data_IF_746971333668
#
_entry.id   IF_746971333668
#
_cell.length_a   1.000
_cell.length_b   1.000
_cell.length_c   1.000
_cell.angle_alpha   90.00
_cell.angle_beta   90.00
_cell.angle_gamma   90.00
#
_symmetry.space_group_name_H-M   'P 1'
#
loop_
_entity.id
_entity.type
_entity.pdbx_description
1 polymer ?
#
# COMPACT_ATOMS: atom_id res chain seq x y z
N UNK A 1 11.46 5.41 -2.85
CA UNK A 1 11.92 6.54 -2.27
C UNK A 1 11.49 7.46 -1.43
N UNK A 2 10.27 8.05 -2.06
CA UNK A 2 9.96 9.19 -1.40
C UNK A 2 8.40 8.68 -0.60
N UNK A 3 7.73 7.35 -1.38
CA UNK A 3 6.66 7.06 -0.48
C UNK A 3 6.73 6.24 1.03
N UNK A 4 7.66 5.88 1.39
CA UNK A 4 8.74 5.08 2.62
C UNK A 4 9.11 6.89 3.23
N UNK A 5 9.51 7.11 3.12
CA UNK A 5 10.38 8.46 3.78
C UNK A 5 8.31 9.33 4.16
N UNK A 6 7.68 9.81 3.23
CA UNK A 6 6.24 10.41 3.59
C UNK A 6 5.25 9.03 4.69
N UNK A 7 5.36 7.68 4.16
CA UNK A 7 4.79 6.74 5.13
C UNK A 7 5.28 6.79 6.78
N UNK A 8 6.65 7.08 6.93
CA UNK A 8 7.40 7.21 8.31
C UNK A 8 7.33 8.10 8.68
N UNK A 9 7.34 9.12 7.92
CA UNK A 9 6.69 10.62 8.98
C UNK A 9 5.35 10.80 9.16
N UNK A 10 4.46 10.07 8.92
CA UNK A 10 3.16 10.69 8.98
C UNK A 10 2.57 8.89 9.74
N UNK A 11 3.11 7.92 9.94
CA UNK A 11 2.99 7.31 10.84
C UNK A 11 3.48 7.46 12.42
N UNK A 12 4.59 8.69 12.80
CA UNK A 12 4.21 9.29 13.91
C UNK A 12 3.37 9.92 14.47
N UNK A 13 2.32 10.37 13.80
CA UNK A 13 0.98 10.94 14.27
C UNK A 13 -0.38 10.49 13.97
N UNK A 14 -0.64 9.21 13.33
CA UNK A 14 -1.69 8.77 12.62
C UNK A 14 -1.30 7.27 12.27
N UNK A 15 -2.49 6.71 11.97
CA UNK A 15 -2.99 5.54 11.37
C UNK A 15 -2.91 5.83 9.92
N UNK A 16 -1.62 5.16 9.47
CA UNK A 16 -0.93 5.27 7.76
C UNK A 16 -1.24 4.18 7.03
N UNK A 17 -1.57 3.75 6.35
CA UNK A 17 -1.83 2.61 5.28
C UNK A 17 -0.94 3.02 3.76
N UNK A 18 -0.59 2.38 3.23
CA UNK A 18 -0.13 2.79 1.65
C UNK A 18 -1.01 1.19 1.00
N UNK A 19 -1.19 2.27 -0.36
CA UNK A 19 -2.09 1.09 -1.72
C UNK A 19 -1.06 1.46 -2.35
N UNK A 20 -0.45 0.49 -2.99
CA UNK A 20 0.82 0.72 -4.40
C UNK A 20 -0.03 -0.13 -5.56
N UNK A 21 -0.19 -0.17 -6.95
CA UNK A 21 -0.85 -0.98 -8.23
C UNK A 21 -0.10 -2.14 -8.06
N UNK A 22 1.30 -2.32 -7.26
CA UNK A 22 1.92 -4.11 -7.62
C UNK A 22 2.33 -4.14 -8.98
N UNK A 23 2.93 -3.43 -9.44
CA UNK A 23 3.85 -3.89 -10.72
C UNK A 23 4.03 -5.62 -11.13
N UNK A 24 4.09 -5.61 -12.32
CA UNK A 24 4.06 -7.26 -12.57
C UNK A 24 3.93 -8.12 -12.09
N UNK A 25 2.79 -7.57 -10.61
CA UNK A 25 2.53 -9.12 -9.82
C UNK A 25 1.71 -10.02 -10.62
N UNK A 26 1.48 -11.28 -10.51
CA UNK A 26 0.86 -12.14 -11.08
C UNK A 26 -0.21 -12.83 -9.85
N UNK A 27 -0.63 -12.26 -8.79
CA UNK A 27 -1.63 -12.10 -7.94
C UNK A 27 -2.84 -11.13 -8.53
N UNK A 28 -3.93 -11.46 -8.35
CA UNK A 28 -5.06 -10.73 -8.91
C UNK A 28 -5.70 -10.01 -7.43
N UNK A 29 -6.64 -8.75 -7.44
CA UNK A 29 -7.68 -7.99 -6.49
C UNK A 29 -6.97 -7.76 -5.20
N UNK A 30 -7.53 -7.32 -4.39
CA UNK A 30 -6.98 -6.65 -2.96
C UNK A 30 -6.24 -7.22 -2.44
N UNK A 31 -4.50 -7.12 -1.86
CA UNK A 31 -4.35 -7.92 -1.22
C UNK A 31 -3.32 -7.19 -0.05
N UNK A 32 -2.47 -7.99 1.18
CA UNK A 32 -1.87 -7.30 2.04
C UNK A 32 -0.42 -7.73 1.62
N UNK A 33 0.13 -7.14 1.81
CA UNK A 33 1.84 -7.01 1.32
C UNK A 33 2.35 -7.22 2.89
N UNK A 34 3.24 -8.71 3.04
CA UNK A 34 3.83 -8.90 4.42
C UNK A 34 5.59 -9.02 3.87
N UNK A 35 6.22 -8.88 4.77
CA UNK A 35 7.96 -8.76 4.85
C UNK A 35 8.34 -10.53 3.82
N UNK A 36 7.30 -10.97 4.10
CA UNK A 36 7.78 -12.66 3.68
C UNK A 36 6.92 -12.77 2.74
N UNK A 37 5.88 -11.53 1.93
CA UNK A 37 5.49 -12.12 0.60
C UNK A 37 6.49 -12.21 -0.73
N UNK A 38 5.91 -12.83 -1.55
CA UNK A 38 7.14 -12.59 -2.64
C UNK A 38 7.02 -11.85 -3.96
N UNK A 39 8.01 -11.26 -4.55
CA UNK A 39 7.61 -10.43 -5.76
C UNK A 39 6.72 -11.19 -6.74
N UNK A 40 6.55 -12.09 -6.67
CA UNK A 40 5.23 -12.50 -7.61
C UNK A 40 4.10 -12.38 -7.11
N UNK A 41 3.61 -12.03 -5.72
CA UNK A 41 2.20 -11.98 -5.68
C UNK A 41 2.02 -10.37 -5.06
N UNK A 42 3.65 -9.65 -4.57
CA UNK A 42 3.14 -8.19 -4.20
C UNK A 42 3.50 -6.90 -5.67
N UNK A 43 5.07 -7.77 -6.68
CA UNK A 43 5.97 -7.16 -6.56
C UNK A 43 7.08 -6.47 -6.13
N UNK A 44 7.87 -5.77 -6.52
CA UNK A 44 9.29 -5.80 -5.95
C UNK A 44 9.03 -4.47 -4.95
N UNK A 45 8.42 -3.24 -5.52
CA UNK A 45 8.43 -2.18 -4.99
C UNK A 45 7.51 -1.99 -3.57
N UNK A 46 6.65 -2.71 -3.89
CA UNK A 46 5.30 -2.88 -2.32
C UNK A 46 6.02 -3.92 -1.59
N UNK A 47 6.90 -4.78 -1.69
CA UNK A 47 7.43 -5.71 -1.21
C UNK A 47 8.45 -5.09 0.12
N UNK A 48 9.31 -4.42 -0.88
CA UNK A 48 10.37 -3.41 -0.30
C UNK A 48 9.88 -2.18 0.93
N UNK A 49 8.62 -1.58 0.16
CA UNK A 49 8.06 -0.75 1.44
C UNK A 49 7.28 -1.81 2.58
N UNK A 50 6.85 -2.75 2.74
CA UNK A 50 6.32 -3.92 3.46
C UNK A 50 7.25 -4.08 4.84
N UNK A 51 8.95 -4.43 4.35
CA UNK A 51 9.79 -4.77 4.88
C UNK A 51 10.47 -3.22 5.00
N UNK A 52 10.54 -2.16 4.56
CA UNK A 52 11.31 -0.95 5.00
C UNK A 52 10.55 0.14 6.18
N UNK A 53 8.94 0.00 6.57
CA UNK A 53 7.94 0.42 7.41
C UNK A 53 7.51 -1.00 7.98
N UNK A 54 8.10 -0.69 9.50
CA UNK A 54 7.60 -1.88 10.05
C UNK A 54 6.26 -1.18 11.08
N UNK A 55 5.35 -1.73 11.17
CA UNK A 55 3.76 -1.01 11.40
C UNK A 55 3.11 0.04 10.53
N UNK A 56 3.87 0.27 9.08
CA UNK A 56 2.74 0.38 8.18
C UNK A 56 2.31 0.00 7.37
N UNK A 57 0.73 -0.28 7.57
CA UNK A 57 0.05 -1.82 6.39
C UNK A 57 0.47 -1.26 5.09
N UNK A 58 1.04 -2.38 4.20
CA UNK A 58 0.96 -2.18 2.73
C UNK A 58 0.10 -3.28 2.42
N UNK A 59 -0.80 -2.97 1.08
CA UNK A 59 -1.39 -3.27 0.63
C UNK A 59 -1.48 -3.04 -1.23
N UNK A 60 -1.93 -3.98 -2.01
CA UNK A 60 -1.67 -3.85 -3.57
C UNK A 60 -2.89 -4.65 -3.91
N UNK A 61 -3.24 -3.30 -4.81
CA UNK A 61 -4.40 -3.66 -5.78
C UNK A 61 -4.89 -2.61 -7.01
N UNK A 62 -4.82 -3.18 -8.06
CA UNK A 62 -5.24 -2.77 -9.29
C UNK A 62 -6.13 -1.25 -9.46
N UNK A 63 -7.27 -1.66 -8.83
CA UNK A 63 -8.10 -0.78 -8.96
C UNK A 63 -8.23 -0.07 -7.41
N UNK A 64 -7.43 1.12 -7.53
CA UNK A 64 -7.22 2.11 -6.28
C UNK A 64 -8.77 2.37 -5.39
N UNK A 65 -9.72 2.48 -5.67
CA UNK A 65 -11.24 2.48 -5.09
C UNK A 65 -11.34 1.77 -4.76
N UNK A 66 -11.22 0.15 -5.55
CA UNK A 66 -11.39 -0.78 -4.75
C UNK A 66 -10.63 -0.77 -3.63
N UNK A 67 -9.52 -1.16 -3.26
CA UNK A 67 -8.69 -0.66 -2.74
C UNK A 67 -8.68 -0.31 -1.34
N UNK A 68 -8.96 1.30 -1.40
CA UNK A 68 -8.93 2.26 -0.67
C UNK A 68 -9.92 1.69 0.52
N UNK A 69 -11.30 1.24 -0.33
CA UNK A 69 -12.48 0.71 0.23
C UNK A 69 -12.08 -0.59 1.03
N UNK A 70 -11.47 -1.80 0.42
CA UNK A 70 -10.79 -2.79 0.85
C UNK A 70 -10.14 -2.42 2.36
N UNK A 71 -8.69 -1.55 2.44
CA UNK A 71 -8.50 -1.21 3.67
C UNK A 71 -9.43 -0.61 4.73
N UNK A 72 -10.60 0.72 4.10
CA UNK A 72 -11.12 0.97 4.97
C UNK A 72 -12.23 -0.03 5.91
N UNK A 73 -12.82 -0.99 5.26
CA UNK A 73 -13.46 -2.25 5.68
C UNK A 73 -12.32 -2.94 6.48
N UNK A 74 -10.99 -3.42 6.28
CA UNK A 74 -10.25 -3.97 7.50
C UNK A 74 -10.04 -3.32 8.20
N UNK A 75 -9.22 -1.93 7.85
CA UNK A 75 -8.99 -1.21 8.95
C UNK A 75 -9.46 0.18 9.66
N UNK A 76 -10.99 0.22 9.95
CA UNK A 76 -11.66 1.10 9.90
C UNK A 76 -10.87 2.06 10.87
N UNK A 77 -10.18 2.33 11.42
CA UNK A 77 -9.32 3.30 12.15
C UNK A 77 -8.18 3.83 11.21
N UNK A 78 -7.68 3.16 9.91
CA UNK A 78 -6.89 3.80 8.69
C UNK A 78 -7.11 5.51 9.13
N UNK A 79 -6.44 6.58 9.33
CA UNK A 79 -6.62 8.20 8.91
C UNK A 79 -5.99 8.54 7.98
N UNK A 80 -5.18 7.61 7.30
CA UNK A 80 -4.65 8.38 5.99
C UNK A 80 -4.28 7.12 4.88
N UNK A 81 -4.31 6.99 3.87
CA UNK A 81 -3.81 6.07 2.58
C UNK A 81 -3.22 7.17 1.59
N UNK A 82 -1.60 6.48 1.78
CA UNK A 82 -0.67 6.69 0.56
C UNK A 82 -0.70 5.68 -0.50
N UNK A 83 -0.09 6.81 -1.81
CA UNK A 83 -0.64 5.91 -3.06
C UNK A 83 0.29 6.23 -3.48
N UNK A 84 1.00 5.29 -4.00
CA UNK A 84 2.65 5.28 -4.53
C UNK A 84 2.44 5.55 -5.81
N UNK A 85 1.61 5.59 -6.65
CA UNK A 85 1.88 6.05 -8.15
C UNK A 85 0.27 6.36 -8.43
N UNK A 86 0.30 7.29 -7.27
CA UNK A 86 -1.09 8.65 -7.64
C UNK A 86 -1.52 9.45 -8.73
N UNK A 87 -0.24 9.58 -9.44
CA UNK A 87 -0.23 10.89 -10.29
C UNK A 87 -0.89 10.52 -11.82
N UNK A 88 -1.14 9.36 -12.08
CA UNK A 88 -1.53 9.61 -13.57
C UNK A 88 -2.88 8.49 -13.47
N UNK A 89 -3.36 8.81 -12.44
CA UNK A 89 -4.56 7.71 -12.04
C UNK A 89 -5.96 9.26 -11.77
N UNK A 90 -6.78 9.85 -12.27
CA UNK A 90 -7.42 10.65 -11.69
C UNK A 90 -9.27 10.94 -11.51
N UNK A 91 -8.86 9.64 -10.99
CA UNK A 91 -10.06 8.93 -10.53
C UNK A 91 -10.85 8.07 -9.00
N UNK A 92 -9.33 9.21 -8.84
CA UNK A 92 -9.68 9.13 -7.03
C UNK A 92 -9.09 10.40 -7.17
#
# INVERSE_FOLDING_TARGET
>A
PHVIWLAEKLSASGRVAVLSRGYLRKSRGFRPVTPESTPADAGDEPLLMARSLPGVQVYVDRDRVNGIREILRREPVTEAVILDDGFQHRAV
#
